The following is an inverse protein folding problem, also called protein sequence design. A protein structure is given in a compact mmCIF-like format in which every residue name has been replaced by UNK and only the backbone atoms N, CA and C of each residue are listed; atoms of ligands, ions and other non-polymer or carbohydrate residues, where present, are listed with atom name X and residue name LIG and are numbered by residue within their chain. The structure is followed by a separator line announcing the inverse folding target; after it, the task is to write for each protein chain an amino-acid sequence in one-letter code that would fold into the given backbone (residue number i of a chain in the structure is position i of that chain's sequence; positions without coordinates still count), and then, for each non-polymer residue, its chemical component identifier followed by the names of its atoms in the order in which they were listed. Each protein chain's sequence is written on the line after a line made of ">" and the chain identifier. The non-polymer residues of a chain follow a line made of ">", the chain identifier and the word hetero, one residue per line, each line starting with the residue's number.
data_IF_455461276674
#
_entry.id   IF_455461276674
#
_cell.length_a   1.000
_cell.length_b   1.000
_cell.length_c   1.000
_cell.angle_alpha   90.00
_cell.angle_beta   90.00
_cell.angle_gamma   90.00
#
_symmetry.space_group_name_H-M   'P 1'
#
loop_
_entity.id
_entity.type
_entity.pdbx_description
1 polymer ?
#
# COMPACT_ATOMS: atom_id res chain seq x y z
N UNK A 1 -0.63 -43.07 0.51
CA UNK A 1 -0.17 -42.43 1.28
C UNK A 1 1.43 -42.74 1.10
N UNK A 2 1.20 -41.18 0.18
CA UNK A 2 2.61 -41.12 -0.34
C UNK A 2 3.39 -40.25 0.46
N UNK A 3 4.66 -40.67 1.13
CA UNK A 3 5.43 -39.79 1.97
C UNK A 3 6.52 -38.27 1.10
N UNK A 4 5.94 -37.67 1.61
CA UNK A 4 6.60 -36.49 0.71
C UNK A 4 7.90 -36.52 1.53
N UNK A 5 8.82 -37.09 0.53
CA UNK A 5 10.41 -36.57 0.79
C UNK A 5 10.99 -35.07 1.27
N UNK A 6 10.84 -35.43 2.54
CA UNK A 6 11.85 -34.48 3.35
C UNK A 6 13.08 -34.08 3.34
N UNK A 7 13.48 -34.14 1.85
CA UNK A 7 14.95 -33.38 1.42
C UNK A 7 15.24 -32.40 1.87
N UNK A 8 15.31 -32.09 3.63
CA UNK A 8 15.76 -30.44 3.89
C UNK A 8 17.19 -30.84 3.64
N UNK A 9 17.30 -30.00 2.82
CA UNK A 9 18.73 -28.81 2.62
C UNK A 9 19.48 -28.87 3.77
N UNK A 10 20.53 -29.68 4.51
CA UNK A 10 21.05 -28.61 5.76
C UNK A 10 21.86 -27.77 5.14
N UNK A 11 22.03 -26.47 6.12
CA UNK A 11 22.91 -25.78 6.02
C UNK A 11 24.34 -25.91 5.61
N UNK A 12 25.07 -26.79 5.86
CA UNK A 12 26.53 -27.30 5.55
C UNK A 12 25.86 -27.29 3.94
N UNK A 13 25.06 -27.92 3.36
CA UNK A 13 25.10 -28.19 2.01
C UNK A 13 25.29 -27.17 0.85
N UNK A 14 25.04 -25.36 1.37
CA UNK A 14 25.16 -24.50 0.80
C UNK A 14 26.90 -24.02 0.35
N UNK A 15 27.13 -23.58 -0.52
CA UNK A 15 28.32 -23.02 -0.83
C UNK A 15 28.71 -21.34 -0.04
N UNK A 16 29.94 -21.20 -0.17
CA UNK A 16 29.37 -19.64 0.24
C UNK A 16 29.47 -18.52 -0.63
N UNK A 17 28.60 -17.92 -0.30
CA UNK A 17 28.27 -16.29 -1.34
C UNK A 17 29.25 -16.15 -2.08
N UNK A 18 29.29 -15.49 -3.13
CA UNK A 18 30.63 -14.52 -3.42
C UNK A 18 30.12 -13.02 -2.77
N UNK A 19 31.63 -12.40 -3.05
CA UNK A 19 31.79 -11.47 -1.92
C UNK A 19 31.04 -9.79 -2.93
N UNK A 20 30.75 -10.29 -3.91
CA UNK A 20 29.79 -9.09 -4.48
C UNK A 20 28.33 -8.60 -5.24
N UNK A 21 27.66 -9.34 -4.29
CA UNK A 21 26.11 -10.23 -4.34
C UNK A 21 25.75 -8.74 -4.20
N UNK A 22 24.89 -7.94 -5.22
CA UNK A 22 24.03 -7.02 -5.20
C UNK A 22 22.89 -7.32 -3.56
N UNK A 23 22.20 -6.48 -3.13
CA UNK A 23 21.52 -6.85 -2.07
C UNK A 23 20.32 -7.73 -2.70
N UNK A 24 19.81 -7.06 -3.71
CA UNK A 24 18.72 -7.59 -4.68
C UNK A 24 18.94 -9.31 -5.22
N UNK A 25 20.23 -9.53 -5.87
CA UNK A 25 20.75 -11.15 -5.84
C UNK A 25 20.56 -11.79 -5.00
N UNK A 26 20.88 -11.29 -3.50
CA UNK A 26 20.93 -12.29 -2.38
C UNK A 26 19.67 -12.69 -2.00
N UNK A 27 18.54 -11.50 -2.06
CA UNK A 27 17.15 -11.92 -1.57
C UNK A 27 16.43 -13.03 -2.76
N UNK A 28 16.81 -12.65 -4.23
CA UNK A 28 16.27 -13.46 -5.06
C UNK A 28 16.69 -14.91 -5.02
N UNK A 29 17.89 -15.24 -4.31
CA UNK A 29 18.52 -16.34 -4.28
C UNK A 29 17.88 -16.93 -2.96
N UNK A 30 17.12 -16.20 -2.07
CA UNK A 30 16.50 -16.77 -1.07
C UNK A 30 15.18 -16.75 -1.48
N UNK A 31 14.44 -16.05 -2.03
CA UNK A 31 13.21 -16.44 -2.35
C UNK A 31 12.99 -17.74 -3.52
N UNK A 32 14.28 -17.63 -4.19
CA UNK A 32 13.82 -18.73 -5.28
C UNK A 32 14.79 -20.18 -4.50
N UNK A 33 14.78 -20.06 -2.79
CA UNK A 33 15.22 -21.35 -2.40
C UNK A 33 16.89 -21.92 -2.18
N UNK A 34 17.47 -20.97 -2.97
CA UNK A 34 18.77 -21.03 -3.55
C UNK A 34 19.90 -20.90 -2.34
N UNK A 35 19.82 -20.51 -1.37
CA UNK A 35 20.57 -20.20 -0.53
C UNK A 35 19.53 -20.17 1.15
N UNK A 36 20.47 -20.06 2.39
CA UNK A 36 19.72 -20.07 3.56
C UNK A 36 19.71 -18.11 4.44
N UNK A 37 18.78 -17.71 5.20
CA UNK A 37 18.91 -16.94 5.74
C UNK A 37 20.03 -16.39 6.12
N UNK A 38 20.50 -17.76 7.35
CA UNK A 38 21.97 -18.11 7.68
C UNK A 38 23.05 -16.78 6.48
N UNK A 39 23.28 -18.03 5.56
CA UNK A 39 24.12 -17.37 4.52
C UNK A 39 23.69 -15.72 4.03
N UNK A 40 22.81 -15.46 3.46
CA UNK A 40 22.46 -14.31 3.54
C UNK A 40 22.43 -13.16 4.77
N UNK A 41 22.32 -13.11 5.93
CA UNK A 41 22.82 -12.19 7.04
C UNK A 41 24.12 -12.37 7.15
N UNK A 42 24.88 -13.44 7.04
CA UNK A 42 26.24 -13.50 7.13
C UNK A 42 26.69 -12.47 5.60
N UNK A 43 26.52 -12.33 4.61
CA UNK A 43 26.44 -11.41 3.54
C UNK A 43 25.85 -10.41 3.89
N UNK A 44 24.82 -10.03 4.38
CA UNK A 44 24.55 -8.63 4.77
C UNK A 44 25.35 -8.18 5.84
N UNK A 45 26.28 -8.75 7.17
CA UNK A 45 26.89 -8.51 7.99
C UNK A 45 26.16 -8.58 9.13
N UNK A 46 25.07 -9.10 9.48
CA UNK A 46 24.07 -8.97 10.54
C UNK A 46 24.74 -9.87 11.74
N UNK A 47 24.54 -9.31 12.95
CA UNK A 47 25.01 -10.53 14.06
C UNK A 47 24.22 -11.76 14.01
N UNK A 48 25.02 -12.77 15.12
CA UNK A 48 23.79 -14.06 14.81
C UNK A 48 22.30 -13.80 15.49
N UNK A 49 22.46 -13.07 16.83
CA UNK A 49 20.91 -12.51 17.14
C UNK A 49 19.88 -12.26 16.18
N UNK A 50 20.55 -10.95 15.07
CA UNK A 50 19.59 -10.65 14.34
C UNK A 50 19.56 -11.61 13.15
N UNK A 51 20.38 -12.36 12.51
CA UNK A 51 19.55 -13.42 11.78
C UNK A 51 19.11 -14.33 12.51
N UNK A 52 19.66 -14.79 13.48
CA UNK A 52 18.22 -15.73 14.47
C UNK A 52 16.60 -14.92 14.95
N UNK A 53 16.82 -13.63 14.74
CA UNK A 53 15.66 -13.14 15.27
C UNK A 53 14.69 -12.95 13.75
N UNK A 54 15.44 -13.02 12.65
CA UNK A 54 14.62 -13.08 10.88
C UNK A 54 14.30 -14.21 11.10
N UNK A 55 15.31 -15.46 11.59
CA UNK A 55 14.26 -16.85 11.14
C UNK A 55 13.09 -17.06 12.26
N UNK A 56 12.98 -16.84 13.44
CA UNK A 56 11.95 -17.15 14.53
C UNK A 56 11.13 -16.53 14.17
N UNK A 57 11.52 -15.22 13.47
CA UNK A 57 9.90 -13.64 13.66
C UNK A 57 8.61 -14.20 13.28
N UNK A 58 8.95 -15.06 12.06
CA UNK A 58 7.54 -15.41 11.13
C UNK A 58 7.27 -17.10 11.74
N UNK A 59 8.48 -17.71 11.41
CA UNK A 59 8.37 -19.26 11.94
C UNK A 59 7.36 -19.60 12.87
N UNK A 60 8.19 -19.19 14.24
CA UNK A 60 7.60 -19.51 15.30
C UNK A 60 6.23 -18.33 16.04
N UNK A 61 6.78 -16.84 15.69
CA UNK A 61 6.17 -16.28 17.01
C UNK A 61 4.99 -15.50 15.14
N UNK A 62 4.94 -15.63 14.20
CA UNK A 62 3.75 -15.13 13.65
C UNK A 62 4.20 -13.41 13.46
N UNK A 63 5.21 -12.66 13.49
CA UNK A 63 5.64 -11.07 13.18
C UNK A 63 5.54 -10.55 14.93
N UNK A 64 5.54 -11.40 15.63
CA UNK A 64 5.69 -10.48 16.93
C UNK A 64 7.13 -10.43 17.41
N UNK A 65 7.44 -8.92 17.15
CA UNK A 65 8.88 -8.79 17.34
C UNK A 65 8.82 -8.80 18.61
N UNK A 66 8.40 -8.17 19.55
CA UNK A 66 8.48 -8.46 21.27
C UNK A 66 8.82 -10.12 21.96
N UNK A 67 7.93 -10.86 21.60
CA UNK A 67 8.12 -11.94 21.79
C UNK A 67 9.20 -12.77 21.38
N UNK A 68 9.19 -12.72 19.78
CA UNK A 68 10.88 -13.10 19.23
C UNK A 68 12.01 -12.63 19.68
N UNK A 69 11.89 -11.30 20.03
CA UNK A 69 13.29 -10.69 21.39
C UNK A 69 13.46 -11.26 22.21
N UNK A 70 12.49 -11.58 22.71
CA UNK A 70 12.10 -11.87 24.25
C UNK A 70 12.85 -13.50 24.15
N UNK A 71 12.57 -14.23 23.31
CA UNK A 71 13.31 -15.37 23.20
C UNK A 71 14.60 -15.51 22.50
N UNK A 72 14.90 -14.95 21.37
CA UNK A 72 16.53 -14.47 21.03
C UNK A 72 17.38 -14.01 21.92
N UNK A 73 17.31 -13.04 22.82
CA UNK A 73 17.73 -12.57 23.80
C UNK A 73 17.71 -12.74 25.00
N UNK A 74 17.06 -13.58 25.57
CA UNK A 74 16.32 -14.33 26.39
C UNK A 74 16.16 -13.37 27.64
N UNK A 75 15.12 -12.80 27.43
CA UNK A 75 14.22 -11.60 28.22
C UNK A 75 13.17 -11.95 28.81
N UNK A 76 12.86 -12.04 30.17
CA UNK A 76 11.36 -12.34 30.96
C UNK A 76 10.59 -11.56 30.74
N UNK A 77 9.53 -11.28 29.72
CA UNK A 77 8.45 -10.29 29.36
C UNK A 77 7.44 -9.78 30.79
N UNK A 78 7.81 -10.48 31.51
CA UNK A 78 7.12 -10.23 32.78
C UNK A 78 7.56 -9.18 33.92
N UNK A 79 8.93 -9.18 33.39
CA UNK A 79 9.61 -8.32 34.75
C UNK A 79 9.29 -6.81 33.52
N UNK A 80 8.81 -6.09 34.07
CA UNK A 80 8.61 -4.31 33.22
C UNK A 80 9.85 -3.43 32.36
N UNK A 81 11.08 -3.85 33.21
CA UNK A 81 12.09 -3.21 33.00
C UNK A 81 13.10 -3.95 31.71
N UNK A 82 12.63 -5.29 31.70
CA UNK A 82 13.27 -6.40 30.78
C UNK A 82 12.25 -6.16 29.33
N UNK A 83 11.12 -5.94 29.44
CA UNK A 83 9.98 -5.93 28.57
C UNK A 83 10.26 -4.73 28.18
N UNK A 84 10.14 -3.38 28.58
CA UNK A 84 10.65 -2.50 27.79
C UNK A 84 11.99 -2.33 27.13
N UNK A 85 12.59 -2.76 27.53
CA UNK A 85 13.99 -3.26 26.82
C UNK A 85 14.04 -3.99 25.33
N UNK A 86 13.15 -5.13 25.61
CA UNK A 86 12.86 -5.99 24.51
C UNK A 86 12.08 -4.94 23.57
N UNK A 87 11.24 -4.00 23.95
CA UNK A 87 10.39 -3.28 23.15
C UNK A 87 11.71 -2.04 21.82
N UNK A 88 11.96 -1.57 23.24
CA UNK A 88 13.52 -0.95 22.39
C UNK A 88 14.18 -1.63 21.34
N UNK A 89 14.45 -2.86 21.63
CA UNK A 89 15.45 -3.76 21.07
C UNK A 89 14.73 -4.27 19.62
N UNK A 90 13.49 -4.46 19.11
CA UNK A 90 12.28 -4.91 18.31
C UNK A 90 12.31 -3.81 17.71
N UNK A 91 12.03 -2.59 18.02
CA UNK A 91 11.51 -1.55 17.26
C UNK A 91 12.85 -0.73 16.84
N UNK A 92 14.03 -1.40 16.87
CA UNK A 92 15.79 -1.01 16.16
C UNK A 92 15.70 -1.96 15.50
N UNK A 93 15.54 -3.28 15.48
CA UNK A 93 15.41 -4.49 14.39
C UNK A 93 14.63 -4.42 13.42
N UNK A 94 13.31 -3.97 13.87
CA UNK A 94 11.87 -4.17 12.37
C UNK A 94 12.40 -2.41 12.34
N UNK A 95 12.85 -1.20 12.17
CA UNK A 95 14.09 -0.14 12.01
C UNK A 95 15.15 -0.26 10.67
N UNK A 96 15.66 -1.88 11.18
CA UNK A 96 17.01 -1.80 10.26
C UNK A 96 16.60 -2.35 8.74
N UNK A 97 16.99 -1.94 7.57
CA UNK A 97 16.51 -2.08 6.06
C UNK A 97 16.98 -3.35 5.81
N UNK A 98 18.31 -4.08 6.23
CA UNK A 98 18.81 -5.12 5.95
C UNK A 98 18.22 -6.64 6.53
N UNK A 99 17.41 -6.26 8.02
CA UNK A 99 16.52 -7.06 8.85
C UNK A 99 15.05 -7.21 8.19
N UNK A 100 14.66 -6.44 7.57
CA UNK A 100 13.14 -6.00 6.64
C UNK A 100 13.59 -6.52 5.18
N UNK A 101 14.40 -6.68 4.22
CA UNK A 101 14.38 -7.05 3.57
C UNK A 101 14.84 -8.51 3.26
N UNK A 102 15.13 -9.10 4.53
CA UNK A 102 15.48 -10.71 4.53
C UNK A 102 13.94 -11.14 5.34
N UNK A 103 13.13 -10.40 5.88
CA UNK A 103 11.93 -10.61 6.24
C UNK A 103 10.80 -10.87 5.16
N UNK A 104 11.01 -9.85 4.47
CA UNK A 104 10.06 -9.19 2.94
C UNK A 104 10.24 -10.92 1.98
N UNK A 105 11.94 -11.19 2.48
CA UNK A 105 12.01 -12.06 1.18
C UNK A 105 11.61 -13.41 1.56
N UNK A 106 11.81 -13.49 2.93
CA UNK A 106 11.19 -14.84 3.51
C UNK A 106 9.35 -14.77 3.67
N UNK A 107 9.07 -14.26 3.33
CA UNK A 107 7.41 -13.56 3.03
C UNK A 107 6.99 -13.86 1.71
N UNK A 108 8.09 -13.59 0.96
CA UNK A 108 7.74 -13.67 -0.55
C UNK A 108 8.04 -15.26 -0.74
N UNK A 109 9.36 -15.97 -0.43
CA UNK A 109 9.06 -17.48 -0.48
C UNK A 109 7.99 -17.89 -0.05
N UNK A 110 7.33 -17.50 0.80
CA UNK A 110 6.36 -18.44 1.54
C UNK A 110 4.87 -17.85 0.95
N UNK A 111 5.13 -17.78 -0.20
CA UNK A 111 4.16 -16.54 -1.56
C UNK A 111 3.09 -15.55 -0.32
N UNK A 112 3.35 -15.16 0.51
CA UNK A 112 2.76 -13.79 1.10
C UNK A 112 2.99 -12.62 0.88
N UNK A 113 3.24 -12.51 -0.28
CA UNK A 113 3.39 -11.28 -1.18
C UNK A 113 2.51 -10.62 -1.80
N UNK A 114 1.89 -9.58 -2.11
CA UNK A 114 1.28 -8.87 -2.58
C UNK A 114 0.47 -8.90 -3.94
N UNK A 115 1.43 -9.29 -4.92
CA UNK A 115 1.40 -10.24 -5.98
C UNK A 115 0.22 -11.66 -5.85
N UNK A 116 0.59 -12.31 -5.02
CA UNK A 116 0.31 -13.73 -4.15
C UNK A 116 -1.22 -13.24 -3.82
N UNK A 117 -1.33 -12.44 -3.06
CA UNK A 117 -2.36 -11.72 -2.71
C UNK A 117 -3.95 -11.13 -3.82
N UNK A 118 -2.96 -10.53 -4.63
CA UNK A 118 -4.37 -9.71 -5.72
C UNK A 118 -4.21 -11.36 -6.45
N UNK A 119 -3.46 -12.25 -6.91
CA UNK A 119 -4.27 -13.46 -7.51
C UNK A 119 -4.89 -14.55 -6.98
N UNK A 120 -4.51 -14.65 -5.56
CA UNK A 120 -5.96 -15.17 -4.66
C UNK A 120 -7.14 -14.36 -4.86
N UNK A 121 -7.28 -13.12 -5.05
CA UNK A 121 -8.20 -11.61 -4.77
C UNK A 121 -9.02 -12.02 -6.04
N UNK A 122 -8.31 -12.14 -6.96
CA UNK A 122 -8.53 -12.25 -8.85
C UNK A 122 -9.28 -13.79 -8.91
N UNK A 123 -8.91 -14.55 -8.12
CA UNK A 123 -9.14 -16.02 -8.07
C UNK A 123 -10.71 -16.12 -6.84
N UNK A 124 -10.40 -15.73 -5.79
CA UNK A 124 -11.90 -15.29 -5.52
C UNK A 124 -13.19 -14.56 -6.51
N UNK A 125 -12.72 -13.79 -6.50
CA UNK A 125 -13.78 -12.86 -7.55
C UNK A 125 -14.10 -13.36 -8.75
N UNK A 126 -13.25 -14.33 -9.65
CA UNK A 126 -13.71 -14.80 -10.93
C UNK A 126 -14.30 -16.26 -10.46
N UNK A 127 -14.48 -16.74 -9.19
CA UNK A 127 -14.96 -17.97 -8.59
C UNK A 127 -16.56 -17.90 -8.63
N UNK A 128 -17.20 -18.71 -10.27
CA UNK A 128 -18.60 -18.45 -10.17
C UNK A 128 -19.63 -19.37 -9.20
N UNK A 129 -18.72 -19.92 -8.59
CA UNK A 129 -19.49 -21.22 -7.43
C UNK A 129 -20.22 -20.40 -6.16
N UNK A 130 -19.41 -19.50 -5.68
CA UNK A 130 -19.65 -19.07 -4.07
C UNK A 130 -19.97 -17.70 -4.56
N UNK A 131 -21.12 -17.35 -4.95
CA UNK A 131 -20.97 -16.26 -4.72
C UNK A 131 -20.82 -15.01 -3.39
N UNK A 132 -21.56 -15.82 -2.56
CA UNK A 132 -21.30 -15.09 -0.93
C UNK A 132 -19.47 -14.85 -1.43
N UNK A 133 -18.71 -15.86 -1.78
CA UNK A 133 -17.18 -15.97 -1.89
C UNK A 133 -16.61 -14.55 -2.80
N UNK A 134 -17.06 -14.68 -3.95
CA UNK A 134 -16.99 -13.49 -4.75
C UNK A 134 -17.60 -12.36 -4.31
N UNK A 135 -18.38 -11.87 -3.70
CA UNK A 135 -19.10 -10.72 -3.16
C UNK A 135 -18.33 -10.02 -2.04
N UNK A 136 -17.78 -11.25 -1.08
CA UNK A 136 -16.63 -10.73 -0.23
C UNK A 136 -15.36 -10.02 -0.88
N UNK A 137 -14.85 -10.92 -1.60
CA UNK A 137 -13.33 -10.75 -2.64
C UNK A 137 -13.85 -9.48 -2.97
N UNK A 138 -14.97 -9.04 -3.81
CA UNK A 138 -15.16 -7.48 -4.35
C UNK A 138 -15.27 -6.97 -3.32
N UNK A 139 -15.73 -6.96 -1.97
CA UNK A 139 -15.86 -5.71 -0.97
C UNK A 139 -14.33 -5.49 -0.56
N UNK A 140 -13.82 -6.49 -0.32
CA UNK A 140 -12.47 -6.32 -0.02
C UNK A 140 -11.31 -5.66 -1.01
N UNK A 141 -11.08 -5.95 -2.13
CA UNK A 141 -11.04 -5.29 -3.47
C UNK A 141 -11.20 -3.60 -2.94
N UNK A 142 -12.46 -3.34 -3.25
CA UNK A 142 -13.14 -2.06 -3.47
C UNK A 142 -12.32 -1.42 -2.09
N UNK A 143 -12.15 -1.80 -0.91
CA UNK A 143 -11.59 -1.39 0.47
C UNK A 143 -10.30 -0.89 -0.01
N UNK A 144 -9.29 -1.74 -0.60
CA UNK A 144 -8.25 -1.49 -0.67
C UNK A 144 -7.60 -0.74 -1.63
N UNK A 145 -8.42 -0.81 -2.74
CA UNK A 145 -8.50 0.40 -3.71
C UNK A 145 -8.95 1.36 -3.88
N UNK A 146 -9.64 1.65 -2.10
CA UNK A 146 -10.40 3.38 -2.80
C UNK A 146 -11.26 3.50 -3.04
N UNK A 147 -11.57 2.91 -3.89
CA UNK A 147 -12.46 2.83 -5.23
C UNK A 147 -13.90 3.65 -4.84
N UNK A 148 -14.70 3.23 -3.88
CA UNK A 148 -15.85 3.80 -3.32
C UNK A 148 -15.59 5.31 -3.12
N UNK A 149 -14.39 5.37 -2.74
CA UNK A 149 -14.51 6.70 -1.83
C UNK A 149 -13.96 7.78 -3.22
N UNK A 150 -13.40 7.14 -4.73
CA UNK A 150 -13.31 7.75 -5.74
C UNK A 150 -14.55 8.83 -6.21
N UNK A 151 -15.32 6.97 -6.60
CA UNK A 151 -16.93 6.96 -6.89
C UNK A 151 -17.77 8.04 -6.40
N UNK A 152 -17.30 8.16 -4.89
CA UNK A 152 -18.39 9.07 -4.14
C UNK A 152 -17.79 10.91 -4.26
N UNK A 153 -16.83 10.71 -4.25
CA UNK A 153 -15.73 11.91 -4.63
C UNK A 153 -16.50 12.10 -6.40
N UNK A 154 -16.17 11.69 -7.40
CA UNK A 154 -16.59 11.81 -8.36
C UNK A 154 -18.18 12.12 -8.75
N UNK A 155 -18.97 11.30 -7.85
CA UNK A 155 -20.47 11.89 -7.48
C UNK A 155 -20.72 13.32 -6.99
N UNK A 156 -19.56 13.66 -5.69
CA UNK A 156 -20.10 15.24 -5.35
C UNK A 156 -19.36 16.19 -6.10
N UNK A 157 -18.22 16.03 -7.24
CA UNK A 157 -17.92 16.88 -8.21
C UNK A 157 -18.89 17.28 -9.17
N UNK A 158 -19.43 18.52 -8.78
CA UNK A 158 -20.64 19.10 -9.26
C UNK A 158 -20.92 19.06 -10.32
N UNK A 159 -22.29 18.05 -10.83
CA UNK A 159 -23.41 18.49 -12.04
C UNK A 159 -23.30 19.94 -11.64
N UNK A 160 -23.00 20.74 -12.35
CA UNK A 160 -23.75 22.34 -12.91
C UNK A 160 -24.58 22.30 -13.18
N UNK A 161 -25.21 22.22 -12.54
CA UNK A 161 -27.19 23.19 -12.58
C UNK A 161 -26.89 23.93 -13.47
N UNK A 162 -27.36 23.86 -14.78
CA UNK A 162 -27.25 25.12 -15.71
C UNK A 162 -28.85 25.53 -15.35
N UNK A 163 -30.05 24.66 -15.02
CA UNK A 163 -31.36 25.43 -15.23
C UNK A 163 -31.61 26.75 -14.41
N UNK A 164 -30.74 27.33 -13.44
CA UNK A 164 -30.61 28.56 -13.11
C UNK A 164 -29.73 29.74 -13.99
N UNK A 165 -29.37 29.68 -15.00
CA UNK A 165 -28.69 30.16 -15.97
C UNK A 165 -30.17 30.91 -16.81
N UNK A 166 -29.95 32.36 -17.15
CA UNK A 166 -30.70 33.13 -18.17
C UNK A 166 -30.14 32.41 -19.51
N UNK A 167 -31.23 32.80 -20.33
CA UNK A 167 -30.89 32.46 -21.54
C UNK A 167 -29.62 33.03 -21.94
N UNK A 168 -29.56 34.45 -21.50
CA UNK A 168 -28.32 35.07 -22.45
C UNK A 168 -26.82 34.57 -21.85
N UNK A 169 -27.32 34.01 -20.28
CA UNK A 169 -26.23 33.75 -19.56
C UNK A 169 -25.52 32.73 -20.36
N UNK A 170 -26.83 31.34 -20.80
CA UNK A 170 -26.48 30.03 -21.33
C UNK A 170 -26.16 30.44 -23.03
N UNK A 171 -26.43 31.27 -23.52
CA UNK A 171 -25.83 31.61 -24.52
C UNK A 171 -24.60 32.11 -24.41
N UNK A 172 -23.77 32.76 -23.58
CA UNK A 172 -22.72 33.30 -23.55
C UNK A 172 -21.77 32.02 -22.83
N UNK A 173 -22.34 31.17 -22.28
CA UNK A 173 -21.54 30.14 -22.00
C UNK A 173 -21.31 29.09 -22.92
N UNK A 174 -22.06 28.89 -23.95
CA UNK A 174 -21.95 27.71 -25.17
C UNK A 174 -21.34 28.84 -26.04
N UNK A 175 -21.14 29.49 -26.51
CA UNK A 175 -20.11 30.47 -27.22
C UNK A 175 -18.55 30.81 -26.49
N UNK A 176 -18.49 30.78 -24.74
CA UNK A 176 -17.03 30.12 -24.52
C UNK A 176 -16.77 28.77 -24.85
N UNK A 177 -17.78 27.63 -24.41
CA UNK A 177 -17.37 26.37 -24.53
C UNK A 177 -17.00 26.10 -26.02
N UNK A 178 -17.17 26.84 -26.98
CA UNK A 178 -17.03 26.75 -28.43
C UNK A 178 -15.52 27.12 -28.68
N UNK A 179 -15.60 28.34 -28.17
CA UNK A 179 -13.96 28.87 -27.99
C UNK A 179 -12.94 27.97 -27.45
N UNK A 180 -13.20 27.37 -26.28
CA UNK A 180 -12.37 26.94 -25.80
C UNK A 180 -12.40 25.19 -26.08
N UNK A 181 -13.19 24.48 -27.14
CA UNK A 181 -13.74 23.64 -27.79
C UNK A 181 -12.60 23.17 -28.93
N UNK A 182 -12.32 24.57 -30.02
CA UNK A 182 -11.87 25.26 -31.02
C UNK A 182 -10.36 25.26 -30.98
N UNK A 183 -10.01 26.00 -29.54
CA UNK A 183 -8.66 26.05 -29.55
C UNK A 183 -7.97 25.35 -28.34
N UNK A 184 -7.49 23.99 -28.85
CA UNK A 184 -6.24 23.34 -27.74
C UNK A 184 -5.27 24.32 -28.20
N UNK A 185 -4.91 25.54 -27.80
CA UNK A 185 -3.85 26.26 -26.83
C UNK A 185 -3.32 27.29 -26.87
N UNK A 186 -3.34 28.58 -28.12
CA UNK A 186 -3.16 29.97 -28.13
C UNK A 186 -3.96 31.08 -28.43
N UNK A 187 -5.08 31.59 -27.81
CA UNK A 187 -4.94 32.82 -27.39
C UNK A 187 -5.25 33.37 -25.92
N UNK A 188 -4.68 34.64 -25.64
CA UNK A 188 -4.79 34.93 -24.12
C UNK A 188 -6.20 35.57 -24.21
N UNK A 189 -6.73 35.00 -23.31
CA UNK A 189 -8.08 35.18 -22.67
C UNK A 189 -8.12 37.15 -22.43
N UNK A 190 -8.98 37.52 -23.40
CA UNK A 190 -9.27 38.77 -23.18
C UNK A 190 -10.50 38.70 -22.10
N UNK A 191 -10.69 38.85 -20.92
CA UNK A 191 -11.43 39.56 -20.13
C UNK A 191 -12.57 40.52 -20.69
N UNK A 192 -13.67 40.44 -21.22
CA UNK A 192 -14.69 41.11 -21.43
C UNK A 192 -15.09 41.42 -19.88
N UNK A 193 -14.80 42.81 -19.79
CA UNK A 193 -15.54 43.00 -18.60
C UNK A 193 -16.91 43.28 -18.76
N UNK A 194 -17.39 42.08 -17.71
CA UNK A 194 -18.95 42.01 -17.19
C UNK A 194 -19.25 43.04 -16.64
N UNK A 195 -19.49 44.34 -17.06
CA UNK A 195 -19.98 45.38 -16.07
C UNK A 195 -20.64 44.46 -14.68
N UNK A 196 -19.92 45.02 -13.83
CA UNK A 196 -20.10 44.60 -12.15
C UNK A 196 -21.66 45.60 -11.83
N UNK A 197 -23.02 44.49 -12.49
CA UNK A 197 -24.07 44.90 -11.92
C UNK A 197 -24.08 44.40 -10.31
N UNK A 198 -23.45 44.78 -8.98
CA UNK A 198 -23.48 44.54 -8.19
C UNK A 198 -24.64 43.88 -7.43
N UNK A 199 -24.53 42.81 -6.96
CA UNK A 199 -25.58 42.10 -6.79
C UNK A 199 -25.08 41.85 -5.16
N UNK A 200 -25.02 42.47 -4.30
CA UNK A 200 -25.20 41.98 -2.90
C UNK A 200 -26.33 41.10 -2.62
N UNK A 201 -25.92 39.92 -2.46
CA UNK A 201 -26.76 38.83 -1.28
C UNK A 201 -26.62 39.34 -0.12
N UNK A 202 -27.46 40.10 0.31
CA UNK A 202 -27.61 39.95 1.93
C UNK A 202 -28.29 38.80 2.15
N UNK A 203 -27.79 37.64 2.76
CA UNK A 203 -27.90 36.68 3.59
C UNK A 203 -29.39 36.38 3.94
N UNK A 204 -30.84 37.25 4.06
CA UNK A 204 -32.06 37.42 4.22
C UNK A 204 -32.38 37.81 2.72
N UNK A 205 -33.45 36.47 2.08
CA UNK A 205 -33.44 37.06 0.97
C UNK A 205 -35.19 38.08 0.40
N UNK A 206 -34.68 38.97 0.85
CA UNK A 206 -35.11 39.81 0.37
C UNK A 206 -34.97 41.17 -0.66
N UNK A 207 -34.99 41.46 -1.97
CA UNK A 207 -34.63 42.08 -2.75
C UNK A 207 -35.43 43.62 -2.99
N UNK A 208 -34.85 45.04 -2.48
CA UNK A 208 -35.58 45.74 -2.50
C UNK A 208 -34.69 47.07 -3.81
N UNK A 209 -35.37 47.26 -4.79
CA UNK A 209 -34.97 48.33 -5.37
C UNK A 209 -34.65 49.21 -4.89
N UNK A 210 -33.44 50.03 -4.80
CA UNK A 210 -33.33 52.07 -4.66
C UNK A 210 -32.76 52.40 -5.71
N UNK A 211 -33.67 53.29 -5.99
CA UNK A 211 -33.86 53.87 -7.05
C UNK A 211 -32.46 55.25 -7.21
#
# INVERSE_FOLDING_TARGET
>A
METVDDNLLSAEDFKPLPENLTKERLTEMLRNGETTIQHVGEALKLQPEEIRFTELYFEEFAGDGLSTVADVYGLNLSIKRQRERAKAIANRLLGNPDILLLINAQLSAKSLNDEHVDSVLAGLINQKQDLKVAVTGVKLYNEITNRQKRIEDEAKKNVYDFSRLTDEQLIALIELLEIARIDNGDHPFVATEIIKNEINLSEDGEAEIIN
#
